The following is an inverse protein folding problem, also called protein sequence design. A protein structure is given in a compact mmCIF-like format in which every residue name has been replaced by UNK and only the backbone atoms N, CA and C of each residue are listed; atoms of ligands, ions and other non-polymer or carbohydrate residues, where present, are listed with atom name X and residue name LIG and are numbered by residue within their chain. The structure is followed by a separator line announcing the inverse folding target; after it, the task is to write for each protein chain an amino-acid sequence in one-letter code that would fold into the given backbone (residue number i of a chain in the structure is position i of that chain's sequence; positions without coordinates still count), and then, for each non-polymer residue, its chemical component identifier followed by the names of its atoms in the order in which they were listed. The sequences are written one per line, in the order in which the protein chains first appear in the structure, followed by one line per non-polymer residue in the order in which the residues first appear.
data_IF_000868236789
#
_entry.id   IF_000868236789
#
_cell.length_a   1.000
_cell.length_b   1.000
_cell.length_c   1.000
_cell.angle_alpha   90.00
_cell.angle_beta   90.00
_cell.angle_gamma   90.00
#
_symmetry.space_group_name_H-M   'P 1'
#
loop_
_entity.id
_entity.type
_entity.pdbx_description
1 polymer ?
#
# COMPACT_ATOMS: atom_id res chain seq x y z
N UNK A 1 -11.25 -4.03 2.18
CA UNK A 1 -9.73 -4.07 2.05
C UNK A 1 -9.33 -4.51 0.41
N UNK A 2 -8.06 -3.84 0.31
CA UNK A 2 -7.94 -3.48 -0.59
C UNK A 2 -7.52 -4.18 -1.78
N UNK A 3 -7.03 -4.27 -2.78
CA UNK A 3 -6.95 -4.79 -4.33
C UNK A 3 -5.34 -4.55 -4.82
N UNK A 4 -4.51 -5.74 -4.90
CA UNK A 4 -3.33 -5.86 -5.21
C UNK A 4 -3.22 -5.83 -6.52
N UNK A 5 -2.07 -4.92 -7.21
CA UNK A 5 -2.34 -4.94 -8.99
C UNK A 5 -0.78 -5.12 -9.09
N UNK A 6 -0.49 -6.06 -10.11
CA UNK A 6 1.03 -5.34 -11.06
C UNK A 6 1.09 -4.38 -11.63
N UNK A 7 2.09 -3.59 -11.09
CA UNK A 7 2.38 -1.97 -11.12
C UNK A 7 4.04 -1.86 -11.98
N UNK A 8 3.36 -0.88 -12.61
CA UNK A 8 5.23 -0.60 -13.14
C UNK A 8 5.31 1.09 -12.74
N UNK A 9 6.32 1.41 -11.79
CA UNK A 9 6.68 2.39 -11.37
C UNK A 9 6.94 3.16 -12.32
N UNK A 10 6.64 3.94 -12.58
CA UNK A 10 7.32 5.04 -14.00
C UNK A 10 8.43 5.91 -13.63
N UNK A 11 8.94 6.11 -12.29
CA UNK A 11 10.10 6.70 -12.08
C UNK A 11 11.24 5.89 -12.67
N UNK A 12 11.07 4.68 -11.92
CA UNK A 12 12.93 4.30 -12.08
C UNK A 12 12.26 2.65 -12.55
N UNK A 13 10.94 2.84 -13.11
CA UNK A 13 11.21 1.74 -14.31
C UNK A 13 11.02 0.50 -13.84
N UNK A 14 10.55 0.40 -12.40
CA UNK A 14 10.34 -1.48 -12.25
C UNK A 14 9.03 -1.55 -11.59
N UNK A 15 9.07 -3.37 -11.71
CA UNK A 15 7.70 -3.89 -11.39
C UNK A 15 7.16 -3.84 -9.95
N UNK A 16 6.20 -3.63 -9.23
CA UNK A 16 5.83 -3.63 -8.03
C UNK A 16 4.26 -4.06 -7.68
N UNK A 17 4.34 -3.94 -6.85
CA UNK A 17 2.70 -4.23 -6.33
C UNK A 17 1.82 -3.03 -5.30
N UNK A 18 1.13 -2.74 -5.84
CA UNK A 18 0.28 -1.80 -5.64
C UNK A 18 -1.02 -1.59 -5.18
N UNK A 19 -0.65 -1.79 -3.45
CA UNK A 19 -2.42 -2.20 -2.97
C UNK A 19 -3.34 -0.93 -2.83
N UNK A 20 -4.56 -0.89 -3.17
CA UNK A 20 -5.24 0.06 -3.27
C UNK A 20 -6.36 -0.17 -2.18
N UNK A 21 -6.75 0.83 -1.83
CA UNK A 21 -8.30 0.62 -0.79
C UNK A 21 -9.33 1.08 -1.97
N UNK A 22 -10.28 -0.14 -1.81
CA UNK A 22 -12.11 0.34 -2.36
C UNK A 22 -12.80 1.44 -2.21
N UNK A 23 -13.11 2.27 -3.60
CA UNK A 23 -14.22 3.65 -2.94
C UNK A 23 -14.83 3.38 -1.28
N UNK A 24 -15.30 2.22 -1.43
CA UNK A 24 -16.42 1.60 -0.53
C UNK A 24 -15.45 1.87 1.07
N UNK A 25 -14.29 1.19 0.85
CA UNK A 25 -13.50 0.96 1.89
C UNK A 25 -12.64 2.41 2.52
N UNK A 26 -12.75 3.20 1.69
CA UNK A 26 -12.41 4.86 1.54
C UNK A 26 -13.15 5.49 2.50
N UNK A 27 -14.63 5.18 1.65
CA UNK A 27 -15.72 5.78 2.76
C UNK A 27 -16.11 4.99 4.35
N UNK A 28 -15.31 4.08 4.51
CA UNK A 28 -15.08 3.51 6.48
C UNK A 28 -13.84 3.71 6.88
N UNK A 29 -14.22 4.73 7.22
CA UNK A 29 -12.96 5.50 8.82
C UNK A 29 -12.12 4.02 9.40
N UNK A 30 -13.27 3.26 10.00
CA UNK A 30 -12.36 2.06 10.29
C UNK A 30 -11.28 1.18 9.29
N UNK A 31 -11.65 0.92 8.09
CA UNK A 31 -10.84 0.44 7.10
C UNK A 31 -10.01 1.22 6.61
N UNK A 32 -10.36 2.86 6.23
CA UNK A 32 -9.00 3.59 6.13
C UNK A 32 -8.18 3.38 6.82
N UNK A 33 -8.40 3.64 8.33
CA UNK A 33 -7.44 3.78 9.44
C UNK A 33 -6.49 2.08 9.45
N UNK A 34 -7.50 1.14 9.31
CA UNK A 34 -6.68 -0.12 9.53
C UNK A 34 -5.49 -0.40 8.31
N UNK A 35 -5.75 0.35 6.70
CA UNK A 35 -5.19 0.13 5.85
C UNK A 35 -3.84 0.90 5.81
N UNK A 36 -4.09 2.22 6.83
CA UNK A 36 -2.52 2.93 7.27
C UNK A 36 -1.79 2.38 8.10
N UNK A 37 -2.60 1.77 9.29
CA UNK A 37 -1.68 1.10 10.21
C UNK A 37 -0.93 -0.11 9.56
N UNK A 38 -1.58 -1.27 8.66
CA UNK A 38 -1.07 -2.14 8.16
C UNK A 38 0.54 -1.68 7.20
N UNK A 39 0.66 -0.33 6.77
CA UNK A 39 1.73 0.07 6.11
C UNK A 39 2.45 0.99 7.27
N UNK A 40 1.98 1.76 7.73
CA UNK A 40 2.98 1.84 8.85
C UNK A 40 3.82 0.88 9.62
N UNK A 41 2.97 0.00 10.19
CA UNK A 41 3.89 -1.15 11.13
C UNK A 41 4.47 -2.10 10.27
N UNK A 42 4.50 -2.36 8.98
CA UNK A 42 5.04 -2.69 8.16
C UNK A 42 6.36 -1.93 7.00
N UNK A 43 6.37 -0.60 6.94
CA UNK A 43 7.28 0.35 7.07
C UNK A 43 8.23 0.49 7.39
N UNK A 44 8.50 0.07 8.84
CA UNK A 44 9.82 -0.01 9.47
C UNK A 44 10.40 -1.40 9.47
N UNK A 45 10.36 -2.40 8.47
CA UNK A 45 10.44 -3.88 8.65
C UNK A 45 10.97 -3.59 7.12
N UNK A 46 12.66 -4.51 7.66
CA UNK A 46 13.11 -4.22 6.69
C UNK A 46 14.12 -6.18 6.68
N UNK A 47 13.59 -7.31 6.09
CA UNK A 47 14.10 -8.30 6.35
C UNK A 47 13.62 -9.13 5.13
N UNK A 48 14.58 -10.22 4.43
CA UNK A 48 14.61 -11.01 3.14
C UNK A 48 12.96 -11.88 3.29
N UNK A 49 12.72 -12.21 4.35
CA UNK A 49 11.12 -12.62 4.47
C UNK A 49 9.68 -11.75 4.67
N UNK A 50 10.05 -10.45 4.70
CA UNK A 50 8.95 -9.29 5.07
C UNK A 50 9.42 -8.79 3.58
N UNK A 51 7.73 -8.37 2.93
CA UNK A 51 7.44 -7.40 1.73
C UNK A 51 8.23 -5.90 2.12
N UNK A 52 9.31 -5.42 1.59
CA UNK A 52 9.08 -3.95 1.90
C UNK A 52 7.97 -3.11 1.04
N UNK A 53 7.09 -2.23 1.99
CA UNK A 53 6.46 -0.90 1.19
C UNK A 53 8.29 0.45 1.47
N UNK A 54 7.66 0.51 -0.32
CA UNK A 54 8.67 1.39 -0.61
C UNK A 54 7.82 2.37 -0.49
N UNK A 55 6.87 3.04 -0.74
CA UNK A 55 6.27 4.29 -0.64
C UNK A 55 4.67 4.15 -0.41
N UNK A 56 3.71 5.39 0.60
CA UNK A 56 2.62 5.10 0.93
C UNK A 56 2.20 6.41 0.79
N UNK A 57 1.08 6.57 -0.05
CA UNK A 57 0.28 8.13 -0.50
C UNK A 57 -1.54 8.08 -0.58
N UNK A 58 -1.63 8.90 -0.80
CA UNK A 58 -3.27 9.09 -1.37
C UNK A 58 -3.26 10.17 -2.83
N UNK A 59 -3.86 10.06 -4.10
CA UNK A 59 -3.95 10.56 -5.15
C UNK A 59 -4.86 11.73 -4.42
N UNK A 60 -4.78 12.69 -4.02
CA UNK A 60 -5.51 14.07 -4.05
C UNK A 60 -5.49 15.03 -5.43
#
# INVERSE_FOLDING_TARGET
MGVVYRARDPIINRLVALKTITAAGADDQNMLARFYREAQSAGGLQHPNIVTIYDMGDEH
#
